data_IF_132793617365
#
_entry.id   IF_132793617365
#
_cell.length_a   1.000
_cell.length_b   1.000
_cell.length_c   1.000
_cell.angle_alpha   90.00
_cell.angle_beta   90.00
_cell.angle_gamma   90.00
#
_symmetry.space_group_name_H-M   'P 1'
#
loop_
_entity.id
_entity.type
_entity.pdbx_description
1 polymer ?
#
# COMPACT_ATOMS: atom_id res chain seq x y z
N UNK A 1 4.37 27.65 -5.26
CA UNK A 1 4.42 25.87 -5.23
C UNK A 1 3.23 25.22 -5.48
N UNK A 2 3.25 24.60 -6.50
CA UNK A 2 1.44 23.62 -6.66
C UNK A 2 1.86 22.81 -5.86
N UNK A 3 0.89 22.77 -4.61
CA UNK A 3 0.87 21.27 -3.82
C UNK A 3 -0.74 20.67 -4.71
N UNK A 4 0.52 19.34 -5.51
CA UNK A 4 -0.87 18.74 -5.97
C UNK A 4 -1.67 17.99 -4.94
N UNK A 5 -2.61 17.94 -4.58
CA UNK A 5 -3.09 16.85 -3.51
C UNK A 5 -3.20 15.70 -4.39
N UNK A 6 -2.76 14.40 -4.33
CA UNK A 6 -3.24 13.26 -4.84
C UNK A 6 -4.50 13.12 -4.82
N UNK A 7 -5.59 12.94 -5.43
CA UNK A 7 -6.72 12.32 -5.03
C UNK A 7 -6.69 10.99 -4.84
N UNK A 8 -6.37 10.38 -3.88
CA UNK A 8 -6.39 8.76 -4.03
C UNK A 8 -7.78 8.72 -4.40
N UNK A 9 -8.85 8.87 -4.30
CA UNK A 9 -10.21 8.64 -4.49
C UNK A 9 -10.79 8.06 -5.74
N UNK A 10 -9.73 8.25 -6.89
CA UNK A 10 -10.34 8.83 -8.15
C UNK A 10 -10.14 7.01 -8.85
N UNK A 11 -10.49 6.22 -8.08
CA UNK A 11 -10.00 4.57 -8.52
C UNK A 11 -11.36 3.39 -7.58
N UNK A 12 -12.43 4.01 -6.86
CA UNK A 12 -13.05 3.37 -6.50
C UNK A 12 -14.23 2.36 -7.72
N UNK A 13 -14.04 0.94 -8.50
CA UNK A 13 -15.08 0.26 -8.51
C UNK A 13 -14.64 -0.88 -9.08
N UNK A 14 -13.34 -0.91 -10.13
CA UNK A 14 -12.39 -1.93 -10.62
C UNK A 14 -11.34 -2.13 -10.38
N UNK A 15 -10.44 -2.71 -9.56
CA UNK A 15 -9.10 -2.76 -8.91
C UNK A 15 -8.59 -3.75 -10.37
N UNK A 16 -9.31 -5.13 -10.97
CA UNK A 16 -9.03 -5.78 -11.34
C UNK A 16 -7.66 -6.14 -12.16
N UNK A 17 -7.39 -4.92 -13.20
CA UNK A 17 -6.34 -4.94 -13.73
C UNK A 17 -5.67 -3.81 -13.78
N UNK A 18 -5.52 -3.21 -12.58
CA UNK A 18 -5.10 -1.78 -12.22
C UNK A 18 -3.47 -1.97 -11.90
N UNK A 19 -3.25 -3.38 -11.27
CA UNK A 19 -1.87 -3.38 -10.27
C UNK A 19 -1.54 -5.01 -10.94
N UNK A 20 0.15 -5.35 -11.02
CA UNK A 20 0.87 -6.30 -11.60
C UNK A 20 1.45 -6.02 -10.61
N UNK A 21 2.56 -6.83 -10.16
CA UNK A 21 3.74 -6.58 -8.82
C UNK A 21 4.82 -7.09 -10.15
N UNK A 22 5.95 -6.31 -9.95
CA UNK A 22 7.09 -6.25 -11.00
C UNK A 22 8.04 -7.35 -11.00
N UNK A 23 7.35 -8.32 -9.80
CA UNK A 23 7.81 -9.55 -9.31
C UNK A 23 7.26 -10.50 -8.53
N UNK A 24 7.35 -11.52 -8.23
CA UNK A 24 6.91 -12.31 -7.10
C UNK A 24 7.84 -12.04 -5.91
N UNK A 25 7.16 -11.86 -4.75
CA UNK A 25 7.68 -11.28 -3.52
C UNK A 25 7.83 -12.79 -2.41
N UNK A 26 8.46 -13.40 -1.92
CA UNK A 26 8.15 -14.29 -0.63
C UNK A 26 7.71 -13.55 0.87
N UNK A 27 7.26 -14.57 1.42
CA UNK A 27 6.60 -13.86 2.85
C UNK A 27 7.52 -13.44 3.11
N UNK A 28 8.76 -13.98 3.57
CA UNK A 28 10.17 -13.71 4.11
C UNK A 28 10.23 -12.31 3.84
N UNK A 29 10.62 -12.03 2.56
CA UNK A 29 10.56 -10.78 1.85
C UNK A 29 10.00 -9.48 2.30
N UNK A 30 8.77 -9.78 2.33
CA UNK A 30 7.48 -9.26 2.93
C UNK A 30 7.63 -8.82 3.90
N UNK A 31 7.82 -9.99 5.05
CA UNK A 31 7.89 -9.56 6.36
C UNK A 31 8.92 -8.49 6.79
N UNK A 32 10.28 -8.88 6.21
CA UNK A 32 11.31 -8.16 6.47
C UNK A 32 10.95 -6.40 6.10
N UNK A 33 10.78 -6.45 4.59
CA UNK A 33 10.75 -4.89 4.26
C UNK A 33 9.59 -4.48 5.53
N UNK A 34 8.33 -4.95 5.73
CA UNK A 34 7.49 -4.32 6.31
C UNK A 34 7.95 -3.49 7.39
N UNK A 35 8.82 -4.78 8.56
CA UNK A 35 9.85 -4.72 9.44
C UNK A 35 10.55 -3.09 9.42
N UNK A 36 11.15 -2.92 8.25
CA UNK A 36 12.26 -1.99 7.99
C UNK A 36 11.08 -0.64 8.07
N UNK A 37 9.66 -1.11 7.32
CA UNK A 37 9.25 0.42 6.96
C UNK A 37 8.30 0.80 8.28
N UNK A 38 7.68 0.08 9.20
CA UNK A 38 7.31 0.16 10.48
C UNK A 38 8.42 1.06 11.31
N UNK A 39 10.23 0.96 11.06
CA UNK A 39 10.74 2.04 11.62
C UNK A 39 11.10 3.43 11.13
N UNK A 40 10.39 3.66 9.66
CA UNK A 40 10.00 4.53 9.07
C UNK A 40 8.76 5.52 9.72
N UNK A 41 7.85 4.87 10.01
CA UNK A 41 6.59 5.35 10.36
C UNK A 41 6.41 5.88 11.50
N UNK A 42 5.28 7.15 11.81
CA UNK A 42 5.41 7.95 13.05
C UNK A 42 4.06 7.84 13.79
N UNK A 43 3.29 7.30 12.79
CA UNK A 43 1.79 7.18 12.93
C UNK A 43 1.32 5.48 13.86
N UNK A 44 1.20 5.32 14.99
CA UNK A 44 0.41 3.80 15.91
C UNK A 44 -0.15 3.68 15.04
N UNK A 45 -1.25 4.17 14.51
CA UNK A 45 -2.40 3.62 13.66
C UNK A 45 -2.15 3.00 12.52
N UNK A 46 -0.78 4.09 11.65
CA UNK A 46 -0.35 3.33 10.43
C UNK A 46 0.54 1.79 10.73
N UNK A 47 1.41 1.81 11.72
CA UNK A 47 2.42 0.88 12.35
C UNK A 47 1.49 -0.43 12.92
N UNK A 48 0.12 -0.47 13.09
CA UNK A 48 -0.65 -0.84 13.56
C UNK A 48 -1.05 -1.79 12.71
N UNK A 49 -1.75 -1.00 11.79
CA UNK A 49 -2.33 -1.72 10.05
C UNK A 49 -0.58 -2.59 9.50
N UNK A 50 0.38 -2.37 9.51
CA UNK A 50 1.47 -2.61 8.98
C UNK A 50 1.66 -4.41 9.80
N UNK A 51 1.47 -4.15 11.33
CA UNK A 51 2.02 -5.61 12.04
C UNK A 51 0.36 -6.42 12.01
N UNK A 52 -0.58 -5.96 11.71
CA UNK A 52 -1.77 -7.12 11.02
C UNK A 52 -1.55 -7.24 9.61
N UNK A 53 -1.18 -6.56 8.25
CA UNK A 53 -0.80 -7.35 7.78
C UNK A 53 0.32 -7.65 7.61
N UNK A 54 1.60 -7.99 8.35
CA UNK A 54 2.66 -8.86 8.52
C UNK A 54 1.62 -10.62 9.14
N UNK A 55 0.98 -10.13 10.37
CA UNK A 55 0.44 -11.54 10.67
C UNK A 55 -0.76 -12.30 10.00
N UNK A 56 -1.38 -11.09 9.16
CA UNK A 56 -2.20 -11.96 7.97
C UNK A 56 -1.29 -12.27 6.73
N UNK A 57 0.26 -12.77 7.02
CA UNK A 57 0.83 -13.06 5.53
C UNK A 57 0.65 -14.84 5.99
N UNK A 58 0.67 -15.09 7.01
CA UNK A 58 0.80 -16.07 7.93
C UNK A 58 -0.63 -17.11 7.75
N UNK A 59 -1.42 -16.22 7.83
CA UNK A 59 -2.95 -16.60 8.17
C UNK A 59 -3.65 -17.74 6.77
N UNK A 60 -3.95 -18.79 6.80
CA UNK A 60 -4.98 -19.01 5.78
C UNK A 60 -5.80 -18.15 5.52
N UNK A 61 -6.65 -17.14 5.99
CA UNK A 61 -7.82 -16.38 5.89
C UNK A 61 -6.93 -14.84 6.39
N UNK A 62 -6.04 -14.84 6.01
CA UNK A 62 -5.35 -13.36 5.93
C UNK A 62 -5.78 -12.58 4.77
N UNK A 63 -6.49 -11.50 5.76
CA UNK A 63 -6.76 -9.73 5.15
C UNK A 63 -5.95 -9.10 4.20
N UNK A 64 -4.78 -9.90 3.50
CA UNK A 64 -4.33 -9.23 2.52
C UNK A 64 -5.10 -9.70 1.34
N UNK A 65 -5.57 -10.23 1.01
CA UNK A 65 -5.79 -10.88 -0.74
C UNK A 65 -7.62 -10.60 -0.84
N UNK A 66 -7.80 -9.75 -1.66
CA UNK A 66 -8.91 -9.65 -2.48
C UNK A 66 -9.23 -10.35 -3.16
N UNK A 67 -10.58 -11.13 -3.34
CA UNK A 67 -10.21 -12.27 -4.17
C UNK A 67 -10.99 -11.94 -5.28
N UNK A 68 -11.81 -10.72 -5.05
CA UNK A 68 -12.97 -10.16 -6.11
C UNK A 68 -12.08 -9.94 -7.36
N UNK A 69 -11.06 -9.25 -7.01
CA UNK A 69 -9.98 -8.35 -7.81
C UNK A 69 -8.35 -9.18 -8.36
N UNK A 70 -8.47 -10.16 -7.44
CA UNK A 70 -7.34 -11.04 -7.39
C UNK A 70 -6.02 -10.15 -6.91
N UNK A 71 -6.10 -9.31 -6.37
CA UNK A 71 -5.11 -8.67 -6.09
C UNK A 71 -4.55 -8.83 -4.72
N UNK A 72 -3.31 -8.88 -4.38
CA UNK A 72 -2.76 -8.95 -2.84
C UNK A 72 -2.11 -7.34 -2.33
N UNK A 73 -3.00 -7.07 -1.03
CA UNK A 73 -2.45 -5.56 -1.03
C UNK A 73 -0.92 -5.60 -0.02
N UNK A 74 -0.59 -6.81 0.32
CA UNK A 74 1.14 -6.66 0.93
C UNK A 74 2.11 -6.64 -0.85
N UNK A 75 1.60 -7.38 -1.81
CA UNK A 75 2.19 -6.61 -3.31
C UNK A 75 2.40 -5.08 -3.34
N UNK A 76 0.97 -4.82 -2.96
CA UNK A 76 1.33 -3.08 -3.90
C UNK A 76 1.89 -2.57 -2.81
N UNK A 77 2.13 -2.90 -1.55
CA UNK A 77 2.80 -2.64 -0.30
C UNK A 77 3.87 -2.50 -0.96
N UNK A 78 4.62 -3.64 -0.99
CA UNK A 78 5.72 -4.26 -1.81
C UNK A 78 6.76 -3.40 -2.56
N UNK A 79 5.93 -2.50 -3.69
CA UNK A 79 6.18 -1.96 -4.87
C UNK A 79 6.52 -0.91 -4.30
N UNK A 80 5.42 -0.14 -3.28
CA UNK A 80 5.72 1.31 -2.77
C UNK A 80 6.61 1.54 -1.69
N UNK A 81 7.48 0.67 -0.79
CA UNK A 81 8.65 0.55 -0.13
C UNK A 81 9.58 0.47 -0.79
N UNK A 82 9.78 0.69 -1.99
CA UNK A 82 10.50 0.86 -3.43
C UNK A 82 11.00 2.23 -3.40
N UNK A 83 9.78 3.20 -3.12
CA UNK A 83 9.69 4.86 -2.89
C UNK A 83 10.16 5.22 -1.95
N UNK A 84 9.84 4.65 -0.17
CA UNK A 84 9.91 5.16 0.75
C UNK A 84 11.13 6.14 1.16
N UNK A 85 11.98 6.09 -0.16
CA UNK A 85 12.90 7.32 0.25
C UNK A 85 12.80 8.53 -0.03
N UNK A 86 11.26 8.82 -0.69
CA UNK A 86 10.93 9.64 -0.98
C UNK A 86 9.98 10.70 0.06
N UNK A 87 10.37 11.79 0.66
CA UNK A 87 9.48 12.01 1.96
C UNK A 87 7.99 12.05 1.47
N UNK A 88 7.71 12.60 0.33
CA UNK A 88 5.83 12.85 -0.03
C UNK A 88 5.21 11.20 0.04
N UNK A 89 6.28 10.28 -0.04
CA UNK A 89 5.54 8.42 -0.67
C UNK A 89 5.39 8.26 0.99
N UNK A 90 6.60 8.68 1.90
CA UNK A 90 6.25 8.33 3.61
C UNK A 90 4.78 8.55 4.13
N UNK A 91 5.04 10.52 3.49
CA UNK A 91 4.49 10.90 4.29
C UNK A 91 2.86 10.28 4.07
N UNK A 92 2.19 10.40 2.60
CA UNK A 92 1.42 9.88 2.22
C UNK A 92 0.55 8.63 2.61
N UNK A 93 1.80 7.66 2.56
CA UNK A 93 1.63 6.18 2.97
C UNK A 93 1.03 6.27 4.53
N UNK A 94 1.96 6.71 5.75
CA UNK A 94 1.78 7.02 6.98
C UNK A 94 0.06 7.40 7.39
N UNK A 95 -0.37 8.10 6.23
CA UNK A 95 -1.73 8.82 6.38
C UNK A 95 -2.53 7.19 5.86
N UNK A 96 -2.58 6.86 4.63
CA UNK A 96 -3.25 5.98 4.25
C UNK A 96 -3.36 4.73 5.12
N UNK A 97 -2.41 4.11 5.49
CA UNK A 97 -2.24 2.87 6.38
C UNK A 97 -2.89 3.56 7.96
N UNK A 98 -2.99 4.69 8.13
CA UNK A 98 -3.72 5.28 9.02
C UNK A 98 -4.74 5.07 9.66
N UNK A 99 -5.55 5.51 8.06
CA UNK A 99 -6.73 5.71 7.50
C UNK A 99 -7.82 4.17 7.56
N UNK A 100 -7.07 3.36 7.31
CA UNK A 100 -6.91 2.24 7.01
C UNK A 100 -7.74 1.68 8.22
N UNK A 101 -6.74 1.79 9.26
CA UNK A 101 -6.90 1.39 10.73
C UNK A 101 -8.35 1.86 11.68
N UNK A 102 -8.64 3.26 11.31
CA UNK A 102 -9.10 4.37 12.00
C UNK A 102 -11.17 3.70 10.82
N UNK A 103 -11.01 3.62 9.81
CA UNK A 103 -12.24 3.55 8.82
C UNK A 103 -13.06 1.74 9.22
N UNK A 104 -11.94 1.31 9.88
CA UNK A 104 -12.39 -0.40 9.92
C UNK A 104 -11.55 -1.13 8.68
N UNK A 105 -10.41 -2.25 9.43
CA UNK A 105 -9.67 -2.87 8.53
C UNK A 105 -10.66 -4.08 7.59
N UNK A 106 -10.55 -3.93 6.42
CA UNK A 106 -10.89 -4.73 4.93
C UNK A 106 -10.07 -5.11 3.73
N UNK A 107 -10.01 -5.98 3.80
CA UNK A 107 -9.53 -6.45 2.21
C UNK A 107 -9.32 -5.40 1.50
N UNK A 108 -10.96 -4.62 1.09
CA UNK A 108 -11.00 -3.88 -0.39
C UNK A 108 -10.67 -2.69 0.57
N UNK A 109 -10.50 -2.09 1.26
CA UNK A 109 -10.60 -0.93 1.87
C UNK A 109 -8.97 -0.98 1.58
N UNK A 110 -8.13 -2.02 2.88
CA UNK A 110 -6.68 -1.83 2.09
C UNK A 110 -6.28 -1.94 0.62
N UNK A 111 -6.66 -2.73 -0.14
CA UNK A 111 -6.13 -2.84 -1.76
C UNK A 111 -6.53 -1.38 -1.94
N UNK A 112 -7.14 -1.00 -1.94
CA UNK A 112 -8.36 0.98 -2.77
C UNK A 112 -6.83 1.40 -2.04
N UNK A 113 -6.90 1.71 -1.27
CA UNK A 113 -5.96 2.85 -0.65
C UNK A 113 -4.17 2.55 -0.67
N UNK A 114 -3.84 1.58 -1.05
CA UNK A 114 -2.71 0.97 -1.01
C UNK A 114 -2.48 1.33 -3.07
N UNK A 115 -3.71 0.87 -3.60
CA UNK A 115 -3.42 1.07 -5.19
C UNK A 115 -3.46 2.66 -5.83
N UNK A 116 -4.71 3.66 -4.84
CA UNK A 116 -4.90 4.62 -5.01
C UNK A 116 -3.58 5.58 -4.79
N UNK A 117 -2.29 4.81 -3.87
CA UNK A 117 -1.24 5.22 -3.84
C UNK A 117 -0.14 4.93 -4.37
N UNK A 118 -0.02 4.07 -5.02
CA UNK A 118 0.55 3.65 -6.25
C UNK A 118 0.35 3.99 -7.53
N UNK A 119 -0.59 4.17 -8.36
CA UNK A 119 -1.45 4.46 -9.14
C UNK A 119 -0.47 6.33 -9.21
N UNK A 120 -0.75 6.89 -8.05
CA UNK A 120 -0.45 8.32 -8.07
C UNK A 120 0.97 8.29 -8.22
N UNK A 121 1.84 7.63 -7.61
CA UNK A 121 3.16 7.70 -7.67
C UNK A 121 3.99 6.87 -9.08
N UNK A 122 3.61 5.86 -9.79
CA UNK A 122 3.44 5.47 -10.55
C UNK A 122 3.25 6.35 -12.05
N UNK A 123 2.28 7.11 -11.72
CA UNK A 123 2.08 8.12 -13.06
C UNK A 123 2.65 8.98 -12.87
N UNK A 124 3.24 9.94 -11.83
CA UNK A 124 4.45 10.49 -11.55
C UNK A 124 5.30 10.36 -11.98
N UNK A 125 6.22 8.90 -11.66
CA UNK A 125 7.37 9.24 -12.55
C UNK A 125 7.21 8.66 -13.60
N UNK A 126 6.24 8.20 -14.09
CA UNK A 126 6.19 8.02 -15.61
C UNK A 126 6.35 9.73 -16.45
N UNK A 127 5.55 10.36 -15.86
CA UNK A 127 5.09 11.85 -16.13
C UNK A 127 6.92 12.64 -15.62
N UNK A 128 7.75 12.50 -15.19
CA UNK A 128 9.23 12.54 -14.70
C UNK A 128 10.34 12.23 -16.14
N UNK A 129 9.53 10.97 -16.49
CA UNK A 129 10.78 10.41 -17.71
C UNK A 129 10.37 10.91 -19.03
N UNK A 130 9.06 11.79 -19.28
CA UNK A 130 8.99 12.38 -20.25
C UNK A 130 9.50 13.64 -20.40
#
# INVERSE_FOLDING_TARGET
MSNTFINVHTYDGKLKDLFKPVRSYTIEEKRDNFSQLIQLLTNPAAIATIQIMIKDLDQPNGSNFHPENNVDSSDILMELIQWVSNPDVLKALNEQLADTRNLGICNSGRVTRLLQLWLAFVDYEDKKKK
#
